data_IF_930715881619
#
_entry.id   IF_930715881619
#
_cell.length_a   1.000
_cell.length_b   1.000
_cell.length_c   1.000
_cell.angle_alpha   90.00
_cell.angle_beta   90.00
_cell.angle_gamma   90.00
#
_symmetry.space_group_name_H-M   'P 1'
#
loop_
_entity.id
_entity.type
_entity.pdbx_description
1 polymer ?
#
# COMPACT_ATOMS: atom_id res chain seq x y z
N UNK A 1 1.85 -11.25 16.02
CA UNK A 1 1.79 -12.67 14.77
C UNK A 1 3.42 -12.60 14.19
N UNK A 2 4.08 -13.26 14.82
CA UNK A 2 5.60 -13.56 14.58
C UNK A 2 5.64 -15.00 13.84
N UNK A 3 6.14 -14.83 12.65
CA UNK A 3 6.30 -15.61 11.60
C UNK A 3 7.08 -17.16 12.89
N UNK A 4 6.30 -17.82 13.20
CA UNK A 4 7.03 -18.64 14.26
C UNK A 4 7.72 -20.28 13.96
N UNK A 5 8.41 -20.36 12.75
CA UNK A 5 9.04 -21.50 12.46
C UNK A 5 9.83 -21.06 11.16
N UNK A 6 10.90 -21.25 11.90
CA UNK A 6 12.21 -21.26 11.17
C UNK A 6 12.29 -21.72 9.57
N UNK A 7 12.29 -21.13 8.63
CA UNK A 7 12.42 -22.00 7.73
C UNK A 7 13.30 -23.73 7.56
N UNK A 8 12.97 -24.71 7.12
CA UNK A 8 13.64 -25.79 7.01
C UNK A 8 13.74 -26.26 5.23
N UNK A 9 14.67 -26.91 4.89
CA UNK A 9 14.60 -28.07 3.78
C UNK A 9 13.15 -28.60 3.40
N UNK A 10 12.59 -29.09 4.78
CA UNK A 10 11.64 -29.69 4.28
C UNK A 10 10.00 -28.95 4.63
N UNK A 11 10.62 -28.04 5.11
CA UNK A 11 9.52 -26.44 5.76
C UNK A 11 9.72 -25.43 4.93
N UNK A 12 9.58 -25.09 4.01
CA UNK A 12 10.38 -24.12 2.91
C UNK A 12 9.73 -22.73 3.71
N UNK A 13 10.02 -20.92 3.68
CA UNK A 13 9.23 -20.66 4.02
C UNK A 13 9.18 -19.86 2.62
N UNK A 14 7.51 -19.78 2.58
CA UNK A 14 7.28 -19.08 1.51
C UNK A 14 6.98 -17.30 1.95
N UNK A 15 7.57 -16.51 1.01
CA UNK A 15 7.35 -15.52 1.41
C UNK A 15 6.13 -14.52 0.69
N UNK A 16 6.00 -13.15 1.02
CA UNK A 16 4.77 -12.10 0.16
C UNK A 16 3.63 -12.46 0.18
N UNK A 17 2.33 -11.50 -0.25
CA UNK A 17 1.49 -11.44 0.14
C UNK A 17 0.71 -10.58 -1.19
N UNK A 18 0.83 -10.21 -1.80
CA UNK A 18 0.72 -9.00 -2.98
C UNK A 18 0.63 -10.09 -4.36
N UNK A 19 -0.19 -10.25 -5.20
CA UNK A 19 -0.67 -10.88 -6.19
C UNK A 19 -1.22 -10.06 -7.41
N UNK A 20 -1.11 -10.59 -8.73
CA UNK A 20 -1.74 -10.07 -9.99
C UNK A 20 -1.95 -11.37 -10.88
N UNK A 21 -2.81 -11.72 -11.38
CA UNK A 21 -2.87 -12.93 -12.22
C UNK A 21 -4.21 -13.34 -12.96
N UNK A 22 -4.36 -14.60 -13.80
CA UNK A 22 -5.42 -15.27 -14.13
C UNK A 22 -6.01 -16.24 -13.78
N UNK A 23 -7.31 -16.37 -13.39
CA UNK A 23 -7.73 -17.13 -12.72
C UNK A 23 -8.05 -18.48 -13.85
N UNK A 24 -7.34 -19.42 -13.24
CA UNK A 24 -7.37 -21.11 -13.87
C UNK A 24 -8.26 -21.67 -13.62
N UNK A 25 -8.71 -21.52 -12.12
CA UNK A 25 -9.46 -22.93 -11.96
C UNK A 25 -9.97 -22.17 -10.69
N UNK A 26 -11.12 -22.12 -10.39
CA UNK A 26 -12.86 -22.05 -9.48
C UNK A 26 -12.95 -23.45 -8.45
N UNK A 27 -13.50 -22.84 -7.76
CA UNK A 27 -14.26 -24.14 -6.23
C UNK A 27 -15.09 -24.21 -7.11
N UNK A 28 -16.19 -25.00 -6.58
CA UNK A 28 -17.62 -25.56 -6.53
C UNK A 28 -18.25 -24.62 -6.41
N UNK A 29 -18.03 -23.76 -4.88
CA UNK A 29 -19.03 -22.66 -4.49
C UNK A 29 -18.88 -21.32 -4.84
N UNK A 30 -17.75 -21.23 -5.46
CA UNK A 30 -17.36 -19.83 -6.28
C UNK A 30 -18.74 -19.55 -7.57
N UNK A 31 -18.88 -17.95 -7.16
CA UNK A 31 -19.77 -17.55 -8.24
C UNK A 31 -19.53 -16.41 -9.29
N UNK A 32 -18.64 -15.43 -8.45
CA UNK A 32 -18.46 -14.10 -8.88
C UNK A 32 -17.16 -14.13 -9.10
N UNK A 33 -16.41 -15.19 -9.81
CA UNK A 33 -15.48 -15.35 -10.65
C UNK A 33 -15.65 -16.47 -11.72
N UNK A 34 -14.76 -16.66 -12.80
CA UNK A 34 -14.48 -18.12 -13.99
C UNK A 34 -13.13 -17.59 -14.52
N UNK A 35 -12.90 -19.07 -14.97
CA UNK A 35 -11.66 -19.07 -15.58
C UNK A 35 -11.71 -17.82 -16.89
N UNK A 36 -10.59 -17.42 -16.89
CA UNK A 36 -9.75 -16.29 -17.59
C UNK A 36 -10.15 -14.75 -17.23
N UNK A 37 -10.50 -14.59 -16.02
CA UNK A 37 -10.71 -13.44 -15.39
C UNK A 37 -9.55 -13.20 -15.15
N UNK A 38 -8.63 -11.80 -15.19
CA UNK A 38 -7.68 -11.44 -14.70
C UNK A 38 -8.22 -10.71 -12.87
N UNK A 39 -7.26 -10.48 -12.34
CA UNK A 39 -7.66 -10.75 -10.81
C UNK A 39 -5.93 -10.46 -9.90
N UNK A 40 -6.28 -9.47 -9.05
CA UNK A 40 -5.57 -8.89 -8.26
C UNK A 40 -5.83 -8.81 -6.64
N UNK A 41 -5.08 -9.79 -5.40
CA UNK A 41 -5.33 -9.73 -4.80
C UNK A 41 -4.22 -9.55 -3.46
N UNK A 42 -4.30 -9.78 -2.19
CA UNK A 42 -3.35 -9.98 -1.28
C UNK A 42 -3.35 -10.98 0.04
N UNK A 43 -3.00 -11.59 -0.18
CA UNK A 43 -3.36 -12.56 0.71
C UNK A 43 -2.87 -12.02 2.54
N UNK A 44 -3.86 -12.87 3.15
CA UNK A 44 -3.90 -12.46 4.58
C UNK A 44 -2.33 -13.37 5.32
N UNK A 45 -1.63 -12.14 6.44
CA UNK A 45 -0.75 -12.77 7.19
C UNK A 45 -0.52 -14.05 7.48
N UNK A 46 -1.30 -14.89 7.36
CA UNK A 46 -1.59 -16.17 8.07
C UNK A 46 -1.00 -17.00 6.45
N UNK A 47 -0.91 -16.18 5.61
CA UNK A 47 -0.95 -16.96 4.27
C UNK A 47 0.66 -16.23 3.39
N UNK A 48 1.38 -17.52 3.19
CA UNK A 48 2.83 -16.54 1.96
C UNK A 48 2.82 -17.33 1.14
N UNK A 49 3.46 -16.71 -0.27
CA UNK A 49 4.01 -17.65 -1.15
C UNK A 49 3.60 -17.08 -2.56
N UNK A 50 3.57 -15.48 -3.20
CA UNK A 50 3.11 -14.79 -4.13
C UNK A 50 4.29 -14.73 -5.52
N UNK A 51 5.36 -15.49 -4.97
CA UNK A 51 6.26 -15.75 -5.84
C UNK A 51 6.41 -17.09 -6.04
N UNK A 52 5.01 -17.49 -6.94
CA UNK A 52 4.90 -19.21 -7.49
C UNK A 52 3.73 -18.35 -8.60
N UNK A 53 3.92 -19.38 -9.36
CA UNK A 53 3.10 -19.70 -10.57
C UNK A 53 1.73 -20.03 -10.45
N UNK A 54 0.98 -20.37 -9.50
CA UNK A 54 0.09 -20.81 -9.02
C UNK A 54 -0.33 -20.46 -7.54
N UNK A 55 -1.56 -20.38 -7.02
CA UNK A 55 -1.69 -20.34 -6.09
C UNK A 55 -3.09 -19.97 -5.27
N UNK A 56 -3.47 -19.78 -4.37
CA UNK A 56 -5.00 -20.68 -3.75
C UNK A 56 -5.38 -19.03 -3.15
N UNK A 57 -6.33 -18.86 -3.53
CA UNK A 57 -7.13 -17.17 -3.13
C UNK A 57 -8.51 -17.24 -2.74
N UNK A 58 -8.97 -16.92 -1.22
CA UNK A 58 -10.03 -16.84 -0.72
C UNK A 58 -10.97 -15.53 -1.87
N UNK A 59 -12.12 -15.85 -2.12
CA UNK A 59 -13.30 -14.64 -2.68
C UNK A 59 -13.24 -13.22 -2.08
N UNK A 60 -12.93 -13.62 -0.78
CA UNK A 60 -13.03 -12.72 0.26
C UNK A 60 -11.69 -11.49 -0.23
N UNK A 61 -10.93 -11.55 -0.60
CA UNK A 61 -9.47 -10.83 -0.83
C UNK A 61 -8.83 -10.87 -2.25
N UNK A 62 -9.74 -10.82 -3.19
CA UNK A 62 -9.35 -10.85 -4.69
C UNK A 62 -10.55 -9.85 -5.38
N UNK A 63 -10.50 -9.29 -6.01
CA UNK A 63 -10.95 -8.57 -6.81
C UNK A 63 -10.67 -8.47 -8.32
N UNK A 64 -11.59 -8.21 -9.54
CA UNK A 64 -11.33 -7.78 -10.88
C UNK A 64 -9.96 -6.79 -10.95
N UNK A 65 -9.18 -6.77 -11.87
CA UNK A 65 -8.09 -6.52 -12.31
C UNK A 65 -8.82 -5.10 -12.61
N UNK A 66 -8.26 -3.11 -12.66
CA UNK A 66 -8.84 -2.68 -12.95
C UNK A 66 -8.11 -2.57 -15.00
N UNK A 67 -9.15 -2.29 -15.61
CA UNK A 67 -8.84 -2.23 -16.71
C UNK A 67 -8.37 -1.60 -17.53
N UNK A 68 -7.38 -0.78 -17.24
CA UNK A 68 -6.29 0.37 -17.29
C UNK A 68 -5.10 -0.14 -17.09
N UNK A 69 -5.00 -0.88 -16.44
CA UNK A 69 -3.43 -1.86 -16.02
C UNK A 69 -2.77 -2.51 -16.49
N UNK A 70 -2.05 -3.00 -16.36
CA UNK A 70 -1.05 -4.16 -17.17
C UNK A 70 -1.03 -5.47 -15.54
N UNK A 71 -1.15 -6.53 -15.59
CA UNK A 71 -1.04 -7.65 -14.23
C UNK A 71 0.56 -6.81 -13.68
N UNK A 72 1.79 -6.59 -14.12
CA UNK A 72 2.76 -6.08 -13.03
C UNK A 72 2.35 -5.21 -12.10
N UNK A 73 1.49 -3.59 -12.85
CA UNK A 73 0.53 -2.84 -12.22
C UNK A 73 -0.22 -2.61 -11.31
N UNK A 74 -1.05 -3.60 -11.48
CA UNK A 74 -1.80 -4.06 -10.77
C UNK A 74 -1.06 -5.19 -9.19
N UNK A 75 -0.52 -5.58 -9.75
CA UNK A 75 0.33 -6.66 -8.49
C UNK A 75 0.53 -6.00 -7.66
N UNK A 76 0.80 -4.52 -7.72
CA UNK A 76 1.69 -3.43 -7.05
C UNK A 76 1.04 -2.35 -6.30
N UNK A 77 -0.69 -2.62 -5.91
CA UNK A 77 -1.65 -1.96 -5.44
C UNK A 77 -1.53 -2.80 -4.50
N UNK A 78 -2.12 -4.21 -4.09
CA UNK A 78 -2.87 -4.90 -2.96
C UNK A 78 -2.31 -4.17 -1.07
N UNK A 79 -1.58 -4.41 -1.19
CA UNK A 79 -0.97 -4.04 0.15
C UNK A 79 -0.58 -2.92 0.68
N UNK A 80 -0.41 -2.04 -0.36
CA UNK A 80 0.28 -0.56 -0.08
C UNK A 80 -0.93 0.57 -0.31
N UNK A 81 -1.58 0.08 -1.30
CA UNK A 81 -3.00 0.70 -1.72
C UNK A 81 -4.32 0.27 -0.59
N UNK A 82 -4.34 -1.05 -0.49
CA UNK A 82 -5.37 -1.07 1.05
C UNK A 82 -5.08 -0.09 2.25
N UNK A 83 -3.98 -0.60 2.49
CA UNK A 83 -3.38 0.15 4.04
C UNK A 83 -3.41 1.10 3.97
N UNK A 84 -2.86 2.24 2.60
CA UNK A 84 -3.30 3.93 2.47
C UNK A 84 -4.82 3.95 2.72
N UNK A 85 -5.76 3.33 2.15
CA UNK A 85 -7.54 2.96 1.77
C UNK A 85 -7.46 3.04 3.55
N UNK A 86 -7.07 2.18 3.83
CA UNK A 86 -7.60 2.05 5.67
C UNK A 86 -7.05 3.32 6.41
N UNK A 87 -6.00 3.83 6.36
CA UNK A 87 -5.79 4.77 7.14
C UNK A 87 -6.12 6.23 6.93
N UNK A 88 -6.49 6.17 5.48
CA UNK A 88 -7.24 7.82 5.30
C UNK A 88 -8.59 8.03 5.56
N UNK A 89 -9.67 6.58 4.82
CA UNK A 89 -10.50 6.74 4.73
C UNK A 89 -11.52 5.88 5.69
N UNK A 90 -10.86 4.92 6.02
CA UNK A 90 -11.50 3.71 7.13
C UNK A 90 -11.95 4.33 8.67
N UNK A 91 -10.55 4.81 9.07
CA UNK A 91 -9.74 4.81 10.24
C UNK A 91 -9.39 6.63 10.19
N UNK A 92 -8.68 7.14 9.39
CA UNK A 92 -8.74 9.03 9.54
C UNK A 92 -9.66 9.90 8.81
N UNK A 93 -11.06 8.85 8.52
CA UNK A 93 -11.94 9.36 7.87
C UNK A 93 -12.24 11.17 7.35
N UNK A 94 -10.57 11.14 6.48
CA UNK A 94 -10.45 12.08 5.54
C UNK A 94 -11.81 12.68 4.83
N UNK A 95 -11.52 13.81 5.13
CA UNK A 95 -13.20 14.69 4.52
C UNK A 95 -12.24 15.58 2.84
N UNK A 96 -12.96 15.82 2.12
CA UNK A 96 -13.11 17.08 1.02
C UNK A 96 -12.32 18.34 1.59
N UNK A 97 -11.73 19.22 1.36
CA UNK A 97 -10.58 20.38 1.98
C UNK A 97 -10.16 19.76 3.22
N UNK A 98 -10.06 19.01 4.10
CA UNK A 98 -9.38 18.80 4.92
C UNK A 98 -7.97 18.31 4.56
N UNK A 99 -6.95 18.89 5.56
CA UNK A 99 -5.43 18.39 5.55
C UNK A 99 -4.64 17.21 5.82
N UNK A 100 -3.77 16.92 5.18
CA UNK A 100 -3.46 15.65 5.84
C UNK A 100 -1.87 15.72 6.10
N UNK A 101 -0.99 15.26 6.76
CA UNK A 101 0.21 14.53 6.69
C UNK A 101 0.53 13.57 6.54
N UNK A 102 1.34 13.03 5.65
CA UNK A 102 1.57 11.71 5.12
C UNK A 102 3.79 11.26 5.43
N UNK A 103 3.46 10.92 6.81
CA UNK A 103 5.21 10.42 7.25
C UNK A 103 5.73 9.44 6.12
N UNK A 104 6.83 9.89 5.54
CA UNK A 104 7.51 8.82 4.74
C UNK A 104 6.49 8.84 3.10
N UNK A 105 6.69 9.88 2.30
CA UNK A 105 5.54 10.01 1.36
C UNK A 105 6.17 9.38 0.40
N UNK A 106 7.09 9.05 -0.04
CA UNK A 106 7.82 8.33 -0.76
C UNK A 106 7.78 6.64 -0.49
N UNK A 107 7.49 6.32 0.29
CA UNK A 107 7.34 4.68 1.04
C UNK A 107 6.22 3.94 -0.60
N UNK A 108 6.39 2.45 0.22
CA UNK A 108 4.96 2.24 -1.53
C UNK A 108 4.04 2.64 -0.90
N UNK A 109 3.73 2.78 0.65
CA UNK A 109 2.54 3.03 1.06
C UNK A 109 2.48 4.68 0.88
N UNK A 110 3.11 5.22 1.26
CA UNK A 110 3.37 6.64 0.93
C UNK A 110 2.85 7.33 -0.44
N UNK A 111 3.46 6.68 -1.42
CA UNK A 111 2.87 7.51 -2.87
C UNK A 111 1.33 6.91 -2.82
N UNK A 112 0.60 6.08 -2.76
CA UNK A 112 -0.91 5.33 -2.37
C UNK A 112 -1.50 6.51 -1.41
N UNK A 113 -0.75 6.66 -0.92
CA UNK A 113 -1.65 7.59 0.41
C UNK A 113 -1.55 9.20 -0.35
N UNK A 114 -1.00 9.47 -0.88
CA UNK A 114 -0.95 10.81 -1.29
C UNK A 114 -1.62 10.73 -2.32
N UNK A 115 -1.68 9.81 -3.63
CA UNK A 115 -2.84 9.91 -4.16
C UNK A 115 -4.20 10.16 -4.27
N UNK A 116 -4.40 8.73 -3.35
CA UNK A 116 -5.57 8.40 -2.53
C UNK A 116 -6.31 10.06 -2.06
N UNK A 117 -5.29 10.10 -0.90
CA UNK A 117 -5.94 11.79 -0.41
C UNK A 117 -6.11 13.27 -0.90
N UNK A 118 -5.54 13.35 -2.46
CA UNK A 118 -5.72 14.11 -3.91
C UNK A 118 -6.82 13.42 -4.52
N UNK A 119 -7.33 12.53 -4.54
CA UNK A 119 -8.66 12.12 -5.03
C UNK A 119 -9.74 12.03 -4.30
N UNK A 120 -9.83 12.16 -2.92
CA UNK A 120 -10.65 12.67 -2.06
C UNK A 120 -10.51 14.22 -1.73
N UNK A 121 -9.80 14.91 -2.52
CA UNK A 121 -9.89 16.74 -2.49
C UNK A 121 -9.43 17.43 -1.37
N UNK A 122 -8.58 16.62 -0.72
CA UNK A 122 -7.89 16.53 0.58
C UNK A 122 -6.22 17.65 0.26
N UNK A 123 -6.05 19.05 0.68
CA UNK A 123 -4.58 19.74 1.00
C UNK A 123 -3.67 17.93 1.33
N UNK A 124 -2.55 17.75 0.88
CA UNK A 124 -1.47 16.61 1.03
C UNK A 124 0.10 17.23 1.41
N UNK A 125 0.22 17.29 2.89
CA UNK A 125 1.76 17.68 3.26
C UNK A 125 2.10 16.34 3.29
N UNK A 126 3.63 16.07 2.78
CA UNK A 126 4.00 14.76 2.57
C UNK A 126 6.16 15.29 2.93
N UNK A 127 6.46 13.95 4.14
CA UNK A 127 7.65 14.19 4.32
C UNK A 127 8.49 13.12 3.48
N UNK A 128 9.85 13.56 3.11
CA UNK A 128 10.49 12.88 1.61
C UNK A 128 11.91 13.10 1.79
N UNK A 129 12.85 12.30 0.81
CA UNK A 129 14.35 12.40 1.17
C UNK A 129 14.28 13.49 -0.07
N UNK A 130 15.25 14.78 -0.23
CA UNK A 130 15.47 15.23 -1.57
C UNK A 130 15.51 14.60 -2.88
N UNK A 131 16.02 13.84 -2.78
CA UNK A 131 16.23 13.07 -3.86
C UNK A 131 14.70 12.20 -4.26
N UNK A 132 13.52 12.27 -3.90
CA UNK A 132 12.09 11.75 -4.23
C UNK A 132 10.73 12.98 -4.08
N UNK A 133 11.49 14.61 -3.71
CA UNK A 133 10.48 15.12 -4.32
C UNK A 133 9.63 15.81 -5.54
N UNK A 134 10.37 15.71 -6.44
CA UNK A 134 9.91 15.73 -7.79
C UNK A 134 8.96 14.22 -7.81
N UNK A 135 9.04 13.59 -7.06
CA UNK A 135 8.51 12.47 -7.67
C UNK A 135 6.95 12.18 -6.92
N UNK A 136 7.21 12.94 -5.14
CA UNK A 136 5.73 13.04 -4.54
C UNK A 136 5.07 14.26 -5.23
N UNK A 137 5.72 15.54 -5.48
CA UNK A 137 5.10 16.09 -5.64
C UNK A 137 4.24 15.91 -7.41
N UNK A 138 4.53 15.38 -8.15
CA UNK A 138 4.06 14.56 -9.23
C UNK A 138 2.77 13.54 -8.88
N UNK A 139 2.64 13.05 -7.77
CA UNK A 139 1.95 12.61 -7.24
C UNK A 139 0.65 13.31 -6.27
N UNK A 140 0.66 14.45 -6.56
CA UNK A 140 0.18 15.54 -5.74
C UNK A 140 0.03 16.50 -4.50
N UNK A 141 1.33 15.83 -4.01
CA UNK A 141 1.44 16.67 -2.49
C UNK A 141 1.73 17.82 -3.08
N UNK A 142 0.63 18.66 -2.32
CA UNK A 142 0.93 20.48 -2.23
C UNK A 142 2.09 21.38 -1.36
N UNK A 143 2.30 20.01 -0.62
CA UNK A 143 3.62 20.97 0.56
C UNK A 143 4.44 19.80 0.46
N UNK A 144 6.17 19.64 0.67
CA UNK A 144 6.69 19.02 1.00
C UNK A 144 7.71 19.44 1.92
N UNK A 145 8.08 18.53 2.77
CA UNK A 145 9.10 18.91 4.06
C UNK A 145 9.89 17.24 4.04
N UNK A 146 11.50 18.11 3.88
CA UNK A 146 12.78 17.57 3.56
C UNK A 146 13.15 16.82 5.32
N UNK A 147 12.90 15.90 5.49
CA UNK A 147 12.82 15.39 6.87
C UNK A 147 14.71 14.83 7.61
N UNK A 148 15.27 15.57 6.09
CA UNK A 148 16.90 15.37 6.21
C UNK A 148 17.54 16.60 6.51
N UNK A 149 16.85 17.82 7.06
CA UNK A 149 17.13 18.95 7.08
C UNK A 149 16.19 19.66 7.82
N UNK A 150 15.15 18.90 7.78
CA UNK A 150 13.55 19.99 8.75
C UNK A 150 12.79 18.86 9.55
N UNK A 151 12.85 19.46 10.81
CA UNK A 151 11.74 18.54 11.73
C UNK A 151 10.33 19.04 10.84
N UNK A 152 8.98 18.15 11.19
CA UNK A 152 8.13 18.52 11.00
C UNK A 152 7.59 19.14 11.34
N UNK A 153 6.92 18.77 12.47
CA UNK A 153 6.88 19.55 13.85
C UNK A 153 6.92 20.89 13.47
N UNK A 154 7.99 21.43 12.88
CA UNK A 154 8.53 23.15 13.21
C UNK A 154 8.13 23.83 12.29
N UNK A 155 8.23 23.41 11.05
CA UNK A 155 7.80 23.45 10.01
C UNK A 155 6.42 23.78 10.09
N UNK A 156 5.12 23.09 10.86
CA UNK A 156 3.88 22.54 10.62
C UNK A 156 3.35 23.56 12.31
N UNK A 157 4.13 23.94 12.98
CA UNK A 157 4.03 24.09 14.51
C UNK A 157 3.14 25.26 14.15
N UNK A 158 2.68 26.65 12.94
CA UNK A 158 1.74 27.79 13.00
C UNK A 158 0.49 26.81 12.40
N UNK A 159 0.97 25.66 11.40
CA UNK A 159 -0.55 24.87 10.63
C UNK A 159 -0.74 23.97 11.74
N UNK A 160 -1.20 23.71 12.68
CA UNK A 160 -1.53 22.39 13.32
C UNK A 160 -2.40 21.47 12.56
N UNK A 161 -2.16 20.59 11.41
CA UNK A 161 -2.70 19.40 10.95
C UNK A 161 -3.48 18.34 12.03
N UNK A 162 -3.01 18.75 13.24
CA UNK A 162 -4.10 17.79 13.76
C UNK A 162 -4.93 19.03 14.63
N UNK A 163 -6.62 18.49 14.88
CA UNK A 163 -6.80 19.82 15.94
C UNK A 163 -7.00 19.07 16.86
N UNK A 164 -7.32 20.02 17.69
CA UNK A 164 -7.17 19.74 19.26
C UNK A 164 -9.02 19.14 19.97
N UNK A 165 -8.96 18.04 20.26
CA UNK A 165 -9.88 16.77 20.26
C UNK A 165 -10.18 16.10 18.96
N UNK A 166 -10.41 16.84 18.17
CA UNK A 166 -10.87 15.99 17.17
C UNK A 166 -9.80 15.63 15.48
N UNK A 167 -8.72 15.79 15.72
CA UNK A 167 -7.53 15.27 15.22
C UNK A 167 -7.13 13.94 15.38
N UNK A 168 -7.21 13.10 14.27
CA UNK A 168 -6.95 11.48 14.19
C UNK A 168 -5.71 11.32 13.94
N UNK A 169 -4.61 10.36 14.34
CA UNK A 169 -3.54 9.94 14.24
C UNK A 169 -3.62 8.86 13.75
N UNK A 170 -3.08 7.88 12.88
CA UNK A 170 -3.40 6.63 12.04
C UNK A 170 -1.64 6.28 11.98
N UNK A 171 -1.35 5.25 12.77
CA UNK A 171 -0.06 4.55 12.61
C UNK A 171 0.07 2.97 12.34
N UNK A 172 0.58 2.59 11.16
CA UNK A 172 0.73 1.25 10.69
C UNK A 172 1.66 0.35 11.28
N UNK A 173 1.66 -0.60 11.79
CA UNK A 173 2.07 -1.12 12.36
C UNK A 173 2.05 -1.20 14.15
N UNK A 174 2.27 -1.96 14.91
CA UNK A 174 2.30 -1.99 16.95
C UNK A 174 3.17 -1.10 16.92
N UNK A 175 3.05 0.00 18.08
CA UNK A 175 3.86 0.50 18.71
C UNK A 175 3.55 0.32 20.45
N UNK A 176 4.87 0.10 20.97
CA UNK A 176 4.68 -0.86 22.21
C UNK A 176 4.31 -0.06 23.30
N UNK A 177 4.93 1.10 23.33
CA UNK A 177 4.65 2.40 23.96
C UNK A 177 3.65 3.03 23.73
N UNK A 178 2.32 3.15 23.90
CA UNK A 178 1.65 4.27 22.82
C UNK A 178 2.08 5.79 23.92
N UNK A 179 2.25 6.68 23.64
CA UNK A 179 2.00 8.43 23.87
C UNK A 179 0.75 9.00 24.09
N UNK A 180 0.06 9.68 25.34
CA UNK A 180 -0.64 10.10 24.89
C UNK A 180 -1.13 11.43 24.09
N UNK A 181 -1.97 11.43 23.53
CA UNK A 181 -2.03 12.83 22.68
C UNK A 181 -2.12 14.01 23.79
N UNK A 182 -1.34 15.24 23.93
CA UNK A 182 -1.75 16.10 25.11
C UNK A 182 -2.61 17.22 24.25
N UNK A 183 -3.42 17.23 22.85
CA UNK A 183 -4.49 17.85 22.57
C UNK A 183 -5.38 16.77 22.21
N UNK A 184 -5.94 15.70 23.31
CA UNK A 184 -7.13 15.04 23.05
C UNK A 184 -7.26 14.22 22.01
N UNK A 185 -6.29 14.29 21.06
CA UNK A 185 -6.65 13.59 19.27
C UNK A 185 -6.61 11.99 19.62
N UNK A 186 -7.53 11.26 18.74
CA UNK A 186 -8.07 10.22 18.79
C UNK A 186 -7.02 9.41 18.16
N UNK A 187 -6.04 8.48 18.40
CA UNK A 187 -5.27 7.43 17.82
C UNK A 187 -5.68 6.05 17.27
N UNK A 188 -5.68 5.62 15.68
CA UNK A 188 -5.60 4.68 16.06
C UNK A 188 -4.05 3.74 15.01
N UNK A 189 -4.10 2.49 15.45
CA UNK A 189 -2.78 2.11 15.26
C UNK A 189 -3.83 0.50 14.09
N UNK A 190 -3.11 0.51 13.09
CA UNK A 190 -3.61 -0.29 12.25
C UNK A 190 -2.42 -1.27 11.80
N UNK A 191 -3.00 -2.70 11.26
CA UNK A 191 -2.59 -3.99 10.78
C UNK A 191 -3.80 -3.56 9.39
N UNK A 192 -2.94 -3.83 8.09
CA UNK A 192 -3.40 -3.78 6.70
C UNK A 192 -4.70 -5.50 7.37
N UNK A 193 -5.64 -4.86 6.75
CA UNK A 193 -6.60 -6.32 6.84
C UNK A 193 -7.66 -6.16 5.71
N UNK A 194 -6.88 -7.44 4.22
CA UNK A 194 -7.05 -7.29 2.77
C UNK A 194 -8.85 -7.65 2.99
N UNK A 195 -9.08 -7.22 2.04
CA UNK A 195 -10.36 -7.72 1.53
C UNK A 195 -10.74 -7.27 0.40
N UNK A 196 -11.90 -7.55 -0.58
CA UNK A 196 -12.44 -7.17 -1.74
C UNK A 196 -12.84 -6.13 -1.80
N UNK A 197 -13.45 -5.19 -0.98
CA UNK A 197 -14.26 -4.01 -1.23
C UNK A 197 -13.29 -3.20 -0.90
N UNK A 198 -12.05 -3.21 -0.48
CA UNK A 198 -10.97 -1.98 -0.28
C UNK A 198 -10.51 -2.21 -1.87
N UNK A 199 -10.45 -3.29 -2.60
CA UNK A 199 -9.31 -3.32 -3.83
C UNK A 199 -10.87 -2.75 -4.82
N UNK A 200 -11.86 -2.94 -4.48
CA UNK A 200 -12.77 -2.57 -5.67
C UNK A 200 -13.00 -1.08 -5.51
N UNK A 201 -13.00 -0.05 -4.52
CA UNK A 201 -12.85 1.00 -3.98
C UNK A 201 -11.72 1.50 -4.34
N UNK A 202 -10.31 1.06 -4.71
CA UNK A 202 -9.17 1.83 -5.10
C UNK A 202 -9.09 1.21 -6.60
N UNK A 203 -10.41 -0.11 -7.69
CA UNK A 203 -10.15 -0.03 -8.93
C UNK A 203 -11.25 1.37 -9.66
N UNK A 204 -12.07 1.50 -8.39
CA UNK A 204 -12.35 2.81 -8.96
C UNK A 204 -11.81 4.16 -9.50
N UNK A 205 -10.62 4.50 -8.63
CA UNK A 205 -9.54 5.49 -8.62
C UNK A 205 -8.84 5.24 -9.82
N UNK A 206 -8.50 4.08 -10.18
CA UNK A 206 -7.39 3.51 -11.00
C UNK A 206 -7.85 4.15 -12.39
N UNK A 207 -8.89 3.42 -12.15
CA UNK A 207 -9.83 3.60 -13.38
C UNK A 207 -10.07 5.03 -13.64
N UNK A 208 -10.65 5.67 -13.24
CA UNK A 208 -10.73 7.08 -13.14
C UNK A 208 -9.33 7.92 -13.43
N UNK A 209 -7.97 7.22 -13.38
CA UNK A 209 -6.45 8.04 -13.73
C UNK A 209 -6.18 8.68 -12.28
N UNK A 210 -6.93 8.31 -11.17
CA UNK A 210 -6.58 9.37 -9.55
C UNK A 210 -5.02 8.56 -9.27
N UNK A 211 -5.30 7.24 -9.70
CA UNK A 211 -4.18 6.39 -8.84
C UNK A 211 -3.18 5.43 -9.93
N UNK A 212 -2.30 5.81 -9.63
CA UNK A 212 -1.29 4.69 -10.31
C UNK A 212 -0.50 4.13 -9.75
N UNK A 213 0.18 3.02 -9.88
CA UNK A 213 1.12 2.15 -9.59
C UNK A 213 2.64 2.88 -9.84
N UNK A 214 3.42 3.42 -9.24
CA UNK A 214 4.76 3.72 -9.67
C UNK A 214 5.48 2.47 -9.40
N UNK A 215 6.40 1.97 -10.70
CA UNK A 215 7.18 0.66 -10.42
C UNK A 215 8.57 0.98 -10.23
N UNK A 216 9.48 0.64 -9.49
CA UNK A 216 10.65 1.31 -9.43
C UNK A 216 11.39 -0.35 -10.45
N UNK A 217 11.10 -1.51 -10.83
CA UNK A 217 11.52 -2.00 -11.64
C UNK A 217 10.55 -3.45 -11.66
N UNK A 218 11.05 -4.09 -12.74
CA UNK A 218 10.17 -5.61 -12.83
C UNK A 218 11.41 -6.36 -13.28
N UNK A 219 10.92 -7.55 -12.53
CA UNK A 219 12.38 -8.58 -12.68
C UNK A 219 11.25 -9.99 -12.68
N UNK A 220 12.07 -11.30 -13.73
CA UNK A 220 11.48 -12.14 -13.44
C UNK A 220 11.68 -12.66 -12.55
N UNK A 221 11.25 -13.95 -12.18
CA UNK A 221 11.01 -14.68 -11.31
C UNK A 221 12.59 -15.46 -10.46
N UNK A 222 13.26 -16.07 -11.91
CA UNK A 222 14.74 -16.45 -11.67
C UNK A 222 15.38 -15.29 -11.25
N UNK A 223 15.52 -13.71 -11.41
CA UNK A 223 16.00 -12.92 -10.40
C UNK A 223 15.66 -12.56 -9.16
N UNK A 224 15.17 -13.46 -8.65
CA UNK A 224 14.30 -13.17 -7.19
C UNK A 224 15.53 -12.35 -6.53
N UNK A 225 16.65 -13.18 -6.35
CA UNK A 225 17.26 -12.56 -5.13
C UNK A 225 17.78 -11.60 -5.54
N UNK A 226 18.42 -10.68 -7.19
CA UNK A 226 18.76 -9.44 -7.07
C UNK A 226 17.83 -8.52 -6.53
N UNK A 227 16.43 -8.98 -6.92
CA UNK A 227 15.35 -8.11 -7.19
C UNK A 227 14.87 -7.70 -5.09
N UNK A 228 15.41 -8.85 -4.73
CA UNK A 228 15.17 -8.60 -2.87
C UNK A 228 16.44 -7.92 -2.46
N UNK A 229 17.80 -7.91 -2.95
CA UNK A 229 18.70 -7.19 -2.35
C UNK A 229 18.20 -5.46 -2.97
N UNK A 230 18.24 -5.35 -4.06
CA UNK A 230 17.39 -4.09 -4.09
C UNK A 230 16.43 -3.62 -3.38
N UNK A 231 15.31 -4.30 -2.72
CA UNK A 231 14.25 -4.15 -2.06
C UNK A 231 14.76 -3.65 -0.12
N UNK A 232 16.31 -4.83 -0.40
CA UNK A 232 16.80 -4.53 1.11
C UNK A 232 17.94 -3.16 1.30
N UNK A 233 17.95 -2.47 0.09
CA UNK A 233 19.02 -1.54 -0.04
C UNK A 233 18.45 -0.12 0.59
N UNK A 234 16.65 -0.06 0.48
CA UNK A 234 15.76 0.85 0.83
C UNK A 234 16.20 2.41 -0.65
N UNK A 235 16.33 1.59 -1.51
CA UNK A 235 16.56 2.83 -2.16
C UNK A 235 15.67 2.94 -3.47
N UNK A 236 14.64 2.14 -4.00
CA UNK A 236 13.98 1.92 -4.34
C UNK A 236 12.67 2.88 -4.53
N UNK A 237 12.44 3.19 -5.66
CA UNK A 237 11.45 4.82 -5.71
C UNK A 237 9.79 3.80 -6.09
N UNK A 238 9.47 3.09 -5.59
CA UNK A 238 8.02 2.54 -5.65
C UNK A 238 7.91 0.66 -5.11
N UNK A 239 7.40 -0.03 -6.67
CA UNK A 239 7.33 -0.96 -5.65
C UNK A 239 7.96 -1.95 -7.32
N UNK A 240 9.01 -2.57 -6.39
CA UNK A 240 9.50 -3.74 -6.91
C UNK A 240 8.51 -5.02 -7.52
N UNK A 241 8.59 -5.38 -8.59
CA UNK A 241 7.66 -6.30 -9.42
C UNK A 241 8.68 -7.51 -9.34
N UNK A 242 7.87 -8.74 -9.20
CA UNK A 242 8.57 -10.20 -9.62
C UNK A 242 7.45 -10.46 -10.43
N UNK A 243 7.69 -10.46 -11.86
CA UNK A 243 6.86 -11.44 -12.90
C UNK A 243 7.20 -12.84 -13.04
N UNK A 244 6.44 -13.60 -12.46
CA UNK A 244 6.12 -14.89 -12.34
C UNK A 244 5.94 -15.76 -13.95
N UNK A 245 5.38 -15.12 -14.61
CA UNK A 245 4.61 -15.58 -15.80
C UNK A 245 4.57 -14.94 -16.85
N UNK A 246 5.00 -14.49 -18.20
CA UNK A 246 4.94 -13.32 -19.44
C UNK A 246 3.35 -13.94 -19.38
N UNK A 247 2.60 -12.88 -19.78
CA UNK A 247 1.74 -12.49 -20.70
C UNK A 247 1.63 -12.89 -21.93
#
# INVERSE_FOLDING_TARGET
>A
MILSTMASPENPYRVRHDLAGKVVEVGSDVKDYQVGDEVYAMLWFDATGTFAEYLNVDTKRVALKPSNMSLNEAAGVPLAGQTSWQALVTYGKLQEGQRVLILGGSSGTGLFAIQIAKALDAEVVATCSHRNVELVKSLGADQVIYYTSDKWSDVLAEHKVLKEQTGIFVTIGVIDKLIESPIGATRHQIFNAPCTEYLLELKKLIEAGQVKTVIDSVHPLENLVEAMEICMSHRAKGKIIIEVAKE
#
